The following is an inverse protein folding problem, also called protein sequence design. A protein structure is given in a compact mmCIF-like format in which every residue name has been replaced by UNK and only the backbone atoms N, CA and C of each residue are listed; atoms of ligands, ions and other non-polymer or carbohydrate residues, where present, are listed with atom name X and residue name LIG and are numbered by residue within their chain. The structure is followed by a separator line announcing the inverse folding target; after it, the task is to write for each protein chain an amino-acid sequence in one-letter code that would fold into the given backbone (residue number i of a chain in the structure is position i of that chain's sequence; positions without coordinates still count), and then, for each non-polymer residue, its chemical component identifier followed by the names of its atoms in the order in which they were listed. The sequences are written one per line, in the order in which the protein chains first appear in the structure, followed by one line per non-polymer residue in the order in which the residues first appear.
data_IF_229633923577
#
_entry.id   IF_229633923577
#
_cell.length_a   1.000
_cell.length_b   1.000
_cell.length_c   1.000
_cell.angle_alpha   90.00
_cell.angle_beta   90.00
_cell.angle_gamma   90.00
#
_symmetry.space_group_name_H-M   'P 1'
#
loop_
_entity.id
_entity.type
_entity.pdbx_description
1 polymer ?
#
# COMPACT_ATOMS: atom_id res chain seq x y z
N UNK A 1 -26.66 -21.59 2.90
CA UNK A 1 -26.46 -21.73 1.66
C UNK A 1 -24.71 -22.19 1.17
N UNK A 2 -24.52 -22.97 0.48
CA UNK A 2 -23.00 -24.04 0.81
C UNK A 2 -23.09 -22.83 -0.66
N UNK A 3 -21.74 -22.27 -0.98
CA UNK A 3 -21.18 -21.08 -2.02
C UNK A 3 -20.73 -22.43 -2.75
N UNK A 4 -21.48 -22.46 -4.03
CA UNK A 4 -20.48 -23.57 -5.43
C UNK A 4 -19.24 -23.19 -5.09
N UNK A 5 -18.66 -24.16 -4.84
CA UNK A 5 -16.73 -23.60 -4.97
C UNK A 5 -16.55 -23.65 -6.12
N UNK A 6 -16.38 -24.50 -6.68
CA UNK A 6 -15.87 -24.76 -8.09
C UNK A 6 -16.26 -23.47 -9.39
N UNK A 7 -17.67 -23.20 -8.97
CA UNK A 7 -18.22 -21.82 -9.82
C UNK A 7 -17.53 -20.83 -9.54
N UNK A 8 -16.87 -20.48 -8.08
CA UNK A 8 -16.41 -19.13 -7.39
C UNK A 8 -14.92 -19.38 -7.90
N UNK A 9 -14.04 -20.69 -8.21
CA UNK A 9 -12.89 -20.77 -8.30
C UNK A 9 -12.50 -20.39 -9.96
N UNK A 10 -13.56 -21.04 -10.57
CA UNK A 10 -13.51 -20.52 -12.48
C UNK A 10 -14.01 -19.05 -12.17
N UNK A 11 -14.95 -18.09 -11.58
CA UNK A 11 -14.63 -16.95 -11.66
C UNK A 11 -13.52 -16.39 -11.21
N UNK A 12 -13.10 -16.60 -10.41
CA UNK A 12 -11.81 -15.75 -9.98
C UNK A 12 -10.66 -16.28 -10.23
N UNK A 13 -10.64 -17.12 -11.44
CA UNK A 13 -9.66 -17.11 -12.43
C UNK A 13 -10.20 -16.59 -13.49
N UNK A 14 -11.50 -16.47 -13.84
CA UNK A 14 -10.91 -15.51 -15.15
C UNK A 14 -11.33 -13.93 -14.33
N UNK A 15 -11.37 -13.71 -13.36
CA UNK A 15 -11.27 -12.69 -12.76
C UNK A 15 -9.89 -12.03 -12.79
N UNK A 16 -9.04 -13.05 -12.36
CA UNK A 16 -7.64 -12.30 -12.29
C UNK A 16 -6.92 -12.71 -13.15
N UNK A 17 -7.19 -13.30 -14.20
CA UNK A 17 -6.90 -13.01 -15.66
C UNK A 17 -7.25 -11.37 -16.37
N UNK A 18 -8.17 -11.53 -16.13
CA UNK A 18 -8.75 -10.12 -16.88
C UNK A 18 -8.11 -8.46 -15.71
N UNK A 19 -7.29 -9.25 -14.79
CA UNK A 19 -6.75 -7.83 -13.52
C UNK A 19 -5.11 -7.32 -14.89
N UNK A 20 -4.77 -9.48 -14.63
CA UNK A 20 -3.54 -8.99 -15.29
C UNK A 20 -3.88 -8.50 -17.31
N UNK A 21 -4.26 -8.97 -17.43
CA UNK A 21 -4.85 -8.18 -18.88
C UNK A 21 -4.42 -7.06 -18.92
N UNK A 22 -5.36 -5.66 -18.17
CA UNK A 22 -5.59 -4.78 -17.96
C UNK A 22 -4.14 -4.24 -17.29
N UNK A 23 -3.04 -4.79 -16.85
CA UNK A 23 -1.67 -4.49 -16.27
C UNK A 23 -1.29 -4.87 -15.29
N UNK A 24 -2.21 -5.17 -14.31
CA UNK A 24 -1.95 -5.53 -13.37
C UNK A 24 -1.24 -6.46 -12.74
N UNK A 25 -0.07 -6.26 -11.79
CA UNK A 25 1.06 -7.43 -11.37
C UNK A 25 -0.04 -8.69 -10.83
N UNK A 26 0.72 -9.86 -10.83
CA UNK A 26 0.28 -11.08 -10.15
C UNK A 26 -0.40 -10.86 -8.85
N UNK A 27 0.44 -9.85 -7.70
CA UNK A 27 -0.02 -9.91 -6.23
C UNK A 27 -1.15 -9.16 -5.92
N UNK A 28 -0.92 -7.94 -7.15
CA UNK A 28 -2.20 -7.29 -7.21
C UNK A 28 -3.47 -7.79 -7.65
N UNK A 29 -3.64 -8.45 -8.64
CA UNK A 29 -4.59 -9.77 -9.49
C UNK A 29 -4.93 -10.62 -8.46
N UNK A 30 -4.03 -11.36 -7.66
CA UNK A 30 -4.68 -11.79 -6.79
C UNK A 30 -5.25 -11.81 -5.38
N UNK A 31 -4.88 -10.55 -4.89
CA UNK A 31 -5.79 -9.63 -3.94
C UNK A 31 -6.99 -9.06 -4.15
N UNK A 32 -7.07 -8.71 -5.34
CA UNK A 32 -8.16 -8.35 -5.74
C UNK A 32 -9.56 -9.62 -5.91
N UNK A 33 -8.38 -10.49 -6.17
CA UNK A 33 -9.47 -11.73 -6.39
C UNK A 33 -9.95 -12.09 -4.97
N UNK A 34 -9.36 -11.93 -3.59
CA UNK A 34 -9.78 -11.88 -2.44
C UNK A 34 -8.81 -13.02 -1.88
N UNK A 35 -7.89 -12.89 -2.02
CA UNK A 35 -6.56 -14.07 -1.59
C UNK A 35 -5.61 -13.35 -0.25
N UNK A 36 -6.73 -13.68 0.88
CA UNK A 36 -5.65 -13.36 2.33
C UNK A 36 -4.47 -14.20 2.65
N UNK A 37 -3.36 -13.08 1.80
CA UNK A 37 -2.27 -13.52 2.19
C UNK A 37 -1.94 -13.69 3.22
N UNK A 38 -1.69 -12.96 4.49
CA UNK A 38 -1.58 -12.85 5.71
C UNK A 38 -2.23 -14.68 6.41
N UNK A 39 -2.91 -14.93 5.78
CA UNK A 39 -3.39 -16.41 5.93
C UNK A 39 -2.88 -17.70 4.95
N UNK A 40 -1.95 -17.30 3.93
CA UNK A 40 -1.32 -18.06 2.67
C UNK A 40 -0.23 -18.91 4.04
N UNK A 41 0.18 -20.06 3.23
CA UNK A 41 1.09 -20.68 3.83
C UNK A 41 1.76 -20.30 2.68
N UNK A 42 2.05 -19.77 1.69
CA UNK A 42 2.85 -19.72 0.84
C UNK A 42 4.37 -18.52 1.13
N UNK A 43 5.21 -18.86 0.69
CA UNK A 43 6.33 -17.90 1.02
C UNK A 43 6.36 -16.70 -0.42
N UNK A 44 6.66 -15.92 0.03
CA UNK A 44 6.64 -14.44 -0.94
C UNK A 44 7.46 -15.20 -2.61
N UNK A 45 8.77 -15.70 -2.44
CA UNK A 45 9.61 -16.69 -3.30
C UNK A 45 8.50 -17.14 -4.27
N UNK A 46 8.14 -18.35 -3.99
CA UNK A 46 7.02 -18.81 -4.69
C UNK A 46 6.26 -17.85 -6.06
N UNK A 47 5.61 -16.90 -5.01
CA UNK A 47 5.10 -15.69 -5.99
C UNK A 47 5.70 -14.99 -6.98
N UNK A 48 6.98 -14.31 -6.64
CA UNK A 48 7.83 -13.80 -6.69
C UNK A 48 8.33 -14.93 -8.49
N UNK A 49 8.73 -16.02 -8.30
CA UNK A 49 9.40 -17.33 -9.25
C UNK A 49 8.23 -17.05 -10.49
N UNK A 50 6.68 -17.03 -9.83
CA UNK A 50 5.59 -17.43 -10.57
C UNK A 50 5.59 -15.96 -11.46
N UNK A 51 5.21 -14.83 -11.00
CA UNK A 51 5.81 -13.24 -11.77
C UNK A 51 6.54 -13.69 -12.79
N UNK A 52 7.83 -13.68 -12.69
CA UNK A 52 8.92 -13.41 -13.20
C UNK A 52 8.83 -14.55 -14.77
N UNK A 53 8.38 -15.85 -14.43
CA UNK A 53 7.95 -16.76 -15.83
C UNK A 53 6.94 -16.13 -16.29
N UNK A 54 5.91 -15.99 -15.83
CA UNK A 54 4.50 -15.86 -16.58
C UNK A 54 4.10 -14.64 -16.77
N UNK A 55 4.12 -13.66 -15.91
CA UNK A 55 3.01 -12.47 -15.47
C UNK A 55 4.42 -10.84 -15.30
N UNK A 56 5.43 -10.78 -16.01
CA UNK A 56 6.08 -9.85 -16.08
C UNK A 56 5.14 -8.75 -17.19
N UNK A 57 5.05 -7.32 -16.10
CA UNK A 57 4.21 -6.21 -16.57
C UNK A 57 5.60 -5.33 -15.81
N UNK A 58 5.55 -4.45 -16.81
CA UNK A 58 6.90 -2.99 -16.69
C UNK A 58 6.66 -2.70 -15.22
N UNK A 59 5.06 -2.06 -15.24
CA UNK A 59 4.69 -1.48 -13.93
C UNK A 59 3.55 -1.68 -13.60
N UNK A 60 2.92 -2.25 -12.49
CA UNK A 60 1.73 -2.44 -12.21
C UNK A 60 0.37 -1.05 -12.04
N UNK A 61 -0.18 -1.01 -12.88
CA UNK A 61 -1.18 0.08 -13.19
C UNK A 61 -1.96 0.36 -11.89
N UNK A 62 -2.18 -0.39 -10.53
CA UNK A 62 -2.53 -0.40 -9.60
C UNK A 62 -1.40 0.28 -8.47
N UNK A 63 -0.59 -0.73 -8.43
CA UNK A 63 0.92 -0.68 -7.30
C UNK A 63 1.94 -0.06 -7.31
N UNK A 64 2.11 0.46 -8.96
CA UNK A 64 3.06 1.18 -9.57
C UNK A 64 4.29 0.60 -9.51
N UNK A 65 4.26 -0.80 -9.41
CA UNK A 65 5.69 -1.71 -9.59
C UNK A 65 5.79 -2.13 -7.35
N UNK A 66 5.51 -1.66 -6.69
CA UNK A 66 5.49 -1.68 -5.54
C UNK A 66 5.15 -3.23 -4.92
N UNK A 67 4.49 -4.16 -5.34
CA UNK A 67 4.41 -5.47 -4.98
C UNK A 67 5.27 -6.31 -6.28
N UNK A 68 6.09 -5.84 -6.83
CA UNK A 68 6.82 -6.26 -7.79
C UNK A 68 7.91 -7.43 -7.61
N UNK A 69 8.45 -8.14 -7.69
CA UNK A 69 9.64 -8.89 -6.71
C UNK A 69 11.18 -7.94 -7.64
N UNK A 70 11.02 -7.09 -8.33
CA UNK A 70 12.30 -6.29 -8.47
C UNK A 70 12.41 -5.35 -7.44
N UNK A 71 11.39 -4.57 -7.11
CA UNK A 71 11.63 -4.01 -6.14
C UNK A 71 11.42 -4.59 -4.55
N UNK A 72 10.61 -5.73 -4.50
CA UNK A 72 10.49 -6.02 -3.09
C UNK A 72 12.29 -6.65 -2.71
N UNK A 73 12.97 -7.45 -3.59
CA UNK A 73 14.45 -7.73 -3.70
C UNK A 73 15.35 -6.55 -2.91
N UNK A 74 14.95 -5.60 -3.88
CA UNK A 74 15.72 -4.07 -3.99
C UNK A 74 15.64 -3.48 -2.10
N UNK A 75 14.28 -3.68 -1.94
CA UNK A 75 14.05 -3.34 0.03
C UNK A 75 14.81 -3.65 0.35
N UNK A 76 14.81 -5.60 0.19
CA UNK A 76 15.12 -6.40 1.19
C UNK A 76 17.16 -6.42 0.99
N UNK A 77 17.74 -5.94 0.42
CA UNK A 77 19.05 -5.58 -0.49
C UNK A 77 19.51 -3.87 0.61
N UNK A 78 18.46 -3.22 0.81
CA UNK A 78 18.46 -2.26 1.54
C UNK A 78 18.50 -2.21 2.90
N UNK A 79 17.85 -3.14 3.76
CA UNK A 79 17.55 -3.11 4.55
C UNK A 79 18.57 -4.18 5.49
N UNK A 80 19.28 -5.16 4.55
CA UNK A 80 20.43 -5.80 4.30
C UNK A 80 21.48 -4.59 4.69
N UNK A 81 21.71 -3.92 4.10
CA UNK A 81 23.08 -2.52 3.81
C UNK A 81 22.99 -1.62 4.89
N UNK A 82 21.49 -1.46 5.98
CA UNK A 82 21.83 -0.64 6.98
C UNK A 82 22.38 -0.75 8.11
N UNK A 83 23.65 -0.14 7.79
CA UNK A 83 23.94 -0.52 9.37
C UNK A 83 23.97 -0.07 11.39
N UNK A 84 22.75 1.26 10.05
CA UNK A 84 22.43 1.93 11.69
C UNK A 84 21.35 0.89 12.83
N UNK A 85 20.99 -0.29 11.90
CA UNK A 85 20.09 -1.31 12.77
C UNK A 85 20.88 -1.43 13.57
N UNK A 86 21.94 -1.94 13.64
CA UNK A 86 22.90 -2.23 14.66
C UNK A 86 23.56 -1.82 15.59
N UNK A 87 23.60 -0.51 15.52
CA UNK A 87 23.95 0.61 16.55
C UNK A 87 23.26 0.78 17.50
N UNK A 88 21.72 0.49 17.78
CA UNK A 88 20.91 0.18 18.63
C UNK A 88 20.98 -1.02 19.54
N UNK A 89 20.80 -1.02 20.90
CA UNK A 89 21.08 -2.06 21.92
C UNK A 89 19.45 -2.63 21.62
N UNK A 90 18.20 -1.89 21.39
CA UNK A 90 17.10 -2.47 21.58
C UNK A 90 17.27 -3.80 20.57
N UNK A 91 16.77 -5.06 21.13
CA UNK A 91 16.91 -6.49 20.79
C UNK A 91 14.87 -6.46 19.34
N UNK A 92 13.85 -5.47 19.76
CA UNK A 92 12.80 -5.46 18.89
C UNK A 92 12.94 -4.06 18.05
N UNK A 93 12.10 -4.09 16.81
CA UNK A 93 12.16 -3.07 16.48
C UNK A 93 10.79 -3.05 15.19
N UNK A 94 9.92 -1.92 15.25
CA UNK A 94 8.88 -1.58 14.66
C UNK A 94 9.03 -0.58 13.45
N UNK A 95 8.51 -1.73 12.46
CA UNK A 95 8.65 -0.63 11.23
C UNK A 95 6.94 -0.26 10.68
N UNK A 96 6.94 0.98 10.46
CA UNK A 96 6.03 1.91 9.79
C UNK A 96 6.53 1.73 8.68
N UNK A 97 5.31 1.96 7.50
CA UNK A 97 5.43 1.57 6.38
C UNK A 97 4.35 3.32 5.14
N UNK A 98 4.76 3.62 4.60
CA UNK A 98 4.04 4.52 4.04
C UNK A 98 4.10 4.37 2.55
N UNK A 99 3.08 4.57 1.71
CA UNK A 99 2.97 4.10 0.62
C UNK A 99 1.93 5.41 -0.29
N UNK A 100 2.79 5.68 -1.47
CA UNK A 100 1.90 6.94 -2.45
C UNK A 100 0.76 6.94 -2.10
N UNK A 101 -0.20 7.93 -2.30
CA UNK A 101 -1.63 8.02 -1.79
C UNK A 101 -2.07 7.96 -3.24
N UNK A 102 -1.37 7.93 -4.52
CA UNK A 102 -1.76 7.84 -5.93
C UNK A 102 -2.45 6.30 -6.22
N UNK A 103 -1.66 5.50 -5.12
CA UNK A 103 -1.78 3.71 -5.34
C UNK A 103 -3.37 3.76 -4.56
N UNK A 104 -3.65 4.23 -3.53
CA UNK A 104 -5.30 4.00 -2.75
C UNK A 104 -5.89 4.46 -4.27
N UNK A 105 -6.15 5.74 -4.63
CA UNK A 105 -6.79 5.98 -5.90
C UNK A 105 -7.04 5.30 -6.79
N UNK A 106 -6.18 4.88 -7.37
CA UNK A 106 -5.11 3.71 -8.58
C UNK A 106 -6.54 2.65 -8.41
N UNK A 107 -6.18 2.02 -6.85
CA UNK A 107 -6.64 0.97 -6.78
C UNK A 107 -8.27 0.90 -7.04
N UNK A 108 -8.74 2.11 -6.57
CA UNK A 108 -10.32 2.17 -5.99
C UNK A 108 -10.89 2.47 -7.64
N UNK A 109 -10.23 3.16 -8.55
CA UNK A 109 -10.51 3.16 -10.02
C UNK A 109 -10.55 2.37 -10.63
N UNK A 110 -9.30 0.85 -10.24
CA UNK A 110 -9.88 -0.36 -10.97
C UNK A 110 -10.75 -1.28 -10.56
N UNK A 111 -11.09 -1.10 -9.39
CA UNK A 111 -11.87 -1.96 -8.73
C UNK A 111 -13.49 -1.06 -9.41
N UNK A 112 -13.69 0.10 -9.38
CA UNK A 112 -14.76 0.07 -10.00
C UNK A 112 -15.32 0.23 -11.38
N UNK A 113 -13.56 0.19 -11.97
CA UNK A 113 -13.94 0.18 -13.93
C UNK A 113 -14.67 -1.32 -14.25
N UNK A 114 -13.96 -2.31 -12.72
CA UNK A 114 -14.44 -3.67 -12.57
C UNK A 114 -15.99 -3.91 -12.31
N UNK A 115 -16.13 -3.15 -11.63
CA UNK A 115 -17.71 -3.57 -10.82
C UNK A 115 -19.02 -2.88 -12.22
N UNK A 116 -18.57 -1.62 -12.46
CA UNK A 116 -19.05 -1.11 -13.82
C UNK A 116 -19.26 -2.46 -15.07
N UNK A 117 -18.18 -3.59 -15.04
CA UNK A 117 -18.48 -4.04 -16.18
C UNK A 117 -18.99 -5.71 -16.34
N UNK A 118 -19.53 -6.05 -14.40
CA UNK A 118 -19.95 -7.03 -14.10
C UNK A 118 -21.18 -6.68 -13.09
N UNK A 119 -21.74 -5.57 -13.54
CA UNK A 119 -22.86 -4.83 -12.30
C UNK A 119 -24.20 -5.94 -12.19
N UNK A 120 -24.10 -6.85 -13.27
CA UNK A 120 -24.90 -7.68 -13.68
C UNK A 120 -24.94 -9.25 -12.30
N UNK A 121 -23.76 -9.36 -11.82
CA UNK A 121 -23.09 -10.49 -10.76
C UNK A 121 -22.91 -9.82 -9.63
N UNK A 122 -23.89 -10.21 -8.64
CA UNK A 122 -24.08 -9.88 -6.86
C UNK A 122 -22.64 -10.75 -6.28
N UNK A 123 -22.20 -11.55 -6.44
CA UNK A 123 -20.67 -11.99 -5.91
C UNK A 123 -19.99 -11.04 -6.42
N UNK A 124 -19.58 -10.07 -6.81
CA UNK A 124 -18.49 -9.54 -7.10
C UNK A 124 -18.21 -8.08 -6.14
N UNK A 125 -19.27 -7.65 -5.93
CA UNK A 125 -19.52 -6.45 -4.36
C UNK A 125 -18.99 -7.25 -3.18
N UNK A 126 -19.29 -8.98 -3.26
CA UNK A 126 -18.77 -9.76 -2.11
C UNK A 126 -17.47 -9.86 -1.87
N UNK A 127 -16.76 -9.82 -3.08
CA UNK A 127 -15.27 -10.28 -3.24
C UNK A 127 -14.49 -9.07 -3.03
N UNK A 128 -14.99 -8.01 -3.10
CA UNK A 128 -14.47 -6.51 -2.81
C UNK A 128 -14.18 -6.05 -1.34
N UNK A 129 -15.13 -6.77 -0.87
CA UNK A 129 -15.04 -6.27 0.69
C UNK A 129 -14.01 -6.79 1.66
N UNK A 130 -13.54 -7.57 1.04
CA UNK A 130 -11.96 -8.35 1.71
C UNK A 130 -11.00 -7.89 0.86
N UNK A 131 -10.65 -6.94 0.17
CA UNK A 131 -9.54 -6.96 -0.54
C UNK A 131 -8.55 -6.28 0.76
N UNK A 132 -7.51 -6.58 0.74
CA UNK A 132 -6.14 -6.58 1.34
C UNK A 132 -5.31 -4.87 0.81
N UNK A 133 -4.88 -4.16 1.50
CA UNK A 133 -4.32 -3.39 0.94
C UNK A 133 -2.64 -3.42 0.44
N UNK A 134 -2.64 -2.63 -1.05
CA UNK A 134 -1.28 -2.94 -1.10
C UNK A 134 -0.05 -2.62 0.26
N UNK A 135 -0.27 -1.90 0.97
CA UNK A 135 0.38 -1.71 1.85
C UNK A 135 0.31 -2.70 2.79
N UNK A 136 -1.15 -3.88 3.49
CA UNK A 136 -1.32 -5.34 4.06
C UNK A 136 0.15 -6.28 3.13
N UNK A 137 -0.20 -6.44 1.78
CA UNK A 137 0.15 -7.14 1.52
C UNK A 137 1.59 -6.89 1.17
N UNK A 138 2.19 -5.58 0.77
CA UNK A 138 3.76 -5.72 1.10
C UNK A 138 4.08 -5.51 2.09
N UNK A 139 3.50 -5.62 3.54
CA UNK A 139 4.43 -5.60 4.56
C UNK A 139 3.91 -6.84 4.98
N UNK A 140 3.23 -7.53 4.57
CA UNK A 140 3.06 -9.33 4.69
C UNK A 140 4.93 -9.73 3.80
N UNK A 141 5.09 -10.14 2.34
CA UNK A 141 5.82 -10.14 1.48
C UNK A 141 7.30 -9.57 2.59
N UNK A 142 7.87 -7.96 2.45
CA UNK A 142 8.73 -7.82 2.93
C UNK A 142 9.18 -8.12 4.17
N UNK A 143 7.93 -8.17 5.35
CA UNK A 143 8.58 -8.63 7.00
C UNK A 143 9.07 -9.76 6.49
N UNK A 144 8.82 -11.35 6.07
CA UNK A 144 8.88 -12.28 6.12
C UNK A 144 10.56 -12.41 5.52
N UNK A 145 10.49 -11.60 4.55
CA UNK A 145 11.96 -11.71 3.25
C UNK A 145 13.17 -10.77 4.65
N UNK A 146 12.75 -9.70 5.23
CA UNK A 146 13.52 -9.36 6.26
C UNK A 146 13.99 -10.09 7.44
N UNK A 147 13.06 -10.62 8.26
CA UNK A 147 13.33 -10.74 9.17
C UNK A 147 14.22 -12.01 9.18
N UNK A 148 14.97 -12.42 8.02
CA UNK A 148 16.08 -13.50 7.65
C UNK A 148 17.28 -12.61 7.95
N UNK A 149 17.06 -11.32 7.18
CA UNK A 149 18.29 -10.42 7.19
C UNK A 149 18.84 -9.87 8.25
N UNK A 150 17.95 -9.22 8.72
CA UNK A 150 18.16 -8.68 10.33
C UNK A 150 18.40 -8.95 11.87
N UNK A 151 19.11 -8.70 12.36
CA UNK A 151 19.38 -9.37 13.70
C UNK A 151 18.48 -8.76 14.74
N UNK A 152 17.35 -8.27 14.45
CA UNK A 152 16.34 -8.30 15.34
C UNK A 152 14.78 -8.32 15.36
N UNK A 153 14.36 -8.36 16.02
CA UNK A 153 12.63 -9.33 15.56
C UNK A 153 11.87 -7.56 15.84
N UNK A 154 10.98 -8.23 14.59
CA UNK A 154 9.62 -7.15 14.13
C UNK A 154 8.62 -7.37 14.77
N UNK A 155 9.07 -6.43 16.37
CA UNK A 155 7.45 -6.27 17.24
C UNK A 155 7.20 -5.04 17.66
N UNK A 156 6.27 -4.71 18.53
CA UNK A 156 6.16 -3.16 18.91
C UNK A 156 7.49 -3.23 19.79
N UNK A 157 7.80 -2.02 19.50
CA UNK A 157 9.38 -1.62 20.21
C UNK A 157 9.51 -0.04 19.97
N UNK A 158 10.17 0.85 21.00
CA UNK A 158 10.61 2.11 21.49
C UNK A 158 11.53 2.18 20.27
N UNK A 159 12.03 1.38 19.39
CA UNK A 159 13.10 2.01 18.02
C UNK A 159 11.99 1.51 17.20
N UNK A 160 11.67 2.50 16.21
CA UNK A 160 10.64 2.47 15.34
C UNK A 160 11.47 2.84 13.95
N UNK A 161 11.83 2.29 12.82
CA UNK A 161 11.96 2.32 11.46
C UNK A 161 10.57 3.01 11.11
N UNK A 162 10.93 4.59 10.31
CA UNK A 162 10.04 4.53 9.50
C UNK A 162 10.41 4.43 8.13
N UNK A 163 9.43 3.63 6.86
CA UNK A 163 10.25 3.45 5.99
C UNK A 163 8.90 3.95 4.77
N UNK A 164 9.61 4.83 4.37
CA UNK A 164 8.63 5.15 2.89
C UNK A 164 8.86 4.94 1.43
N UNK A 165 7.54 4.75 0.77
CA UNK A 165 8.10 4.59 -0.30
C UNK A 165 7.04 5.79 -1.44
N UNK A 166 8.40 6.27 -1.95
CA UNK A 166 8.07 7.75 -2.68
C UNK A 166 7.93 7.33 -4.16
N UNK A 167 7.09 7.40 -4.89
CA UNK A 167 7.19 7.74 -6.36
C UNK A 167 7.23 9.43 -7.30
N UNK A 168 8.34 9.19 -7.68
CA UNK A 168 8.81 10.52 -8.34
C UNK A 168 7.28 11.46 -9.42
N UNK A 169 6.87 10.98 -9.65
CA UNK A 169 5.23 11.10 -10.61
C UNK A 169 4.17 11.51 -9.66
N UNK A 170 4.34 11.26 -8.37
CA UNK A 170 3.40 11.53 -7.91
C UNK A 170 2.14 12.75 -7.29
N UNK A 171 3.49 13.75 -7.25
CA UNK A 171 3.10 15.40 -7.40
C UNK A 171 1.82 15.12 -8.69
N UNK A 172 2.68 15.34 -9.70
CA UNK A 172 1.87 15.12 -10.80
C UNK A 172 0.46 14.74 -11.16
N UNK A 173 0.39 13.13 -10.64
CA UNK A 173 -0.88 12.56 -11.08
C UNK A 173 -1.97 12.84 -9.75
N UNK A 174 -1.26 13.05 -8.52
CA UNK A 174 -2.16 13.60 -7.70
C UNK A 174 -2.76 15.62 -8.45
N UNK A 175 -2.15 16.53 -9.32
CA UNK A 175 -2.76 17.16 -9.73
C UNK A 175 -3.55 16.96 -10.72
N UNK A 176 -2.86 15.80 -11.47
CA UNK A 176 -4.35 15.79 -12.44
C UNK A 176 -5.14 14.78 -12.05
N UNK A 177 -5.71 14.09 -11.34
CA UNK A 177 -6.53 13.41 -10.01
C UNK A 177 -7.50 14.67 -9.34
N UNK A 178 -6.59 15.59 -8.73
CA UNK A 178 -7.07 16.92 -7.95
C UNK A 178 -8.42 18.04 -9.32
N UNK A 179 -7.97 18.09 -10.87
CA UNK A 179 -8.15 18.26 -11.43
C UNK A 179 -9.31 17.91 -12.19
N UNK A 180 -9.51 16.63 -12.54
CA UNK A 180 -10.44 15.85 -13.09
C UNK A 180 -11.36 15.38 -11.85
N UNK A 181 -11.30 15.77 -10.77
CA UNK A 181 -12.25 16.14 -9.53
C UNK A 181 -13.12 17.94 -9.57
N UNK A 182 -12.22 18.51 -9.93
CA UNK A 182 -12.49 19.68 -9.79
C UNK A 182 -13.22 19.96 -10.82
N UNK A 183 -13.36 19.24 -12.46
CA UNK A 183 -14.38 19.42 -13.21
C UNK A 183 -15.45 18.56 -13.41
N UNK A 184 -15.33 17.54 -12.42
CA UNK A 184 -16.56 16.81 -11.85
C UNK A 184 -17.55 17.27 -11.02
N UNK A 185 -16.99 18.31 -10.01
CA UNK A 185 -17.35 19.13 -8.72
C UNK A 185 -18.46 19.60 -9.07
N UNK A 186 -19.11 19.80 -9.75
CA UNK A 186 -20.26 20.50 -9.94
C UNK A 186 -21.81 18.62 -10.18
N UNK A 187 -21.16 17.92 -10.69
CA UNK A 187 -22.12 16.75 -10.96
C UNK A 187 -22.32 15.92 -9.39
N UNK A 188 -20.93 15.82 -8.26
CA UNK A 188 -20.93 15.33 -7.60
C UNK A 188 -21.89 15.71 -6.22
N UNK A 189 -22.00 14.76 -5.09
CA UNK A 189 -23.00 14.99 -3.92
C UNK A 189 -22.27 15.42 -2.74
N UNK A 190 -21.26 15.52 -3.25
CA UNK A 190 -20.25 16.16 -1.73
C UNK A 190 -20.79 16.90 -1.20
N UNK A 191 -21.13 17.09 0.60
CA UNK A 191 -21.24 18.63 1.30
C UNK A 191 -20.45 19.27 0.31
N UNK A 192 -21.03 20.33 0.60
CA UNK A 192 -20.50 21.92 -0.37
C UNK A 192 -19.47 22.26 0.67
N UNK A 193 -19.77 21.87 1.68
CA UNK A 193 -18.42 22.53 2.65
C UNK A 193 -17.41 21.74 2.32
N UNK A 194 -16.93 20.20 2.12
CA UNK A 194 -16.01 19.24 2.06
C UNK A 194 -15.48 19.75 0.46
N UNK A 195 -16.10 20.36 -0.12
CA UNK A 195 -15.66 21.17 -1.62
C UNK A 195 -14.92 21.95 -1.87
N UNK A 196 -15.55 22.98 -1.07
CA UNK A 196 -14.84 24.22 -0.94
C UNK A 196 -13.37 24.14 -0.36
N UNK A 197 -13.35 23.11 0.81
CA UNK A 197 -11.82 22.39 1.79
C UNK A 197 -11.54 21.99 0.86
N UNK A 198 -11.67 21.31 -0.50
CA UNK A 198 -10.81 20.48 -1.19
C UNK A 198 -9.78 21.33 -1.78
N UNK A 199 -8.36 20.86 -1.41
CA UNK A 199 -7.03 21.64 -1.83
C UNK A 199 -6.51 20.03 -2.09
N UNK A 200 -5.78 20.69 -3.33
CA UNK A 200 -4.38 19.87 -3.75
C UNK A 200 -3.65 18.97 -2.56
N UNK A 201 -3.71 19.28 -1.55
CA UNK A 201 -2.69 18.97 -0.27
C UNK A 201 -3.93 18.05 0.37
N UNK A 202 -5.26 18.15 0.27
CA UNK A 202 -5.98 17.18 1.44
C UNK A 202 -6.72 16.12 0.26
N UNK A 203 -6.69 16.14 -0.93
CA UNK A 203 -7.11 15.41 -2.32
C UNK A 203 -6.81 14.17 -1.84
N UNK A 204 -5.70 13.66 -1.48
CA UNK A 204 -5.41 12.11 -1.03
C UNK A 204 -6.12 11.48 0.46
N UNK A 205 -6.62 12.39 0.89
CA UNK A 205 -7.75 11.52 2.10
C UNK A 205 -9.35 11.87 1.27
N UNK A 206 -9.81 12.84 0.94
CA UNK A 206 -10.81 13.17 0.30
C UNK A 206 -11.38 11.98 -0.79
N UNK A 207 -10.96 12.03 -1.46
CA UNK A 207 -11.13 10.97 -2.75
C UNK A 207 -11.27 9.87 -2.41
N UNK A 208 -10.48 9.04 -1.44
CA UNK A 208 -11.12 7.83 -0.92
C UNK A 208 -12.49 7.56 0.16
N UNK A 209 -12.63 8.65 0.43
CA UNK A 209 -13.64 9.05 1.43
C UNK A 209 -14.85 9.23 0.42
N UNK A 210 -14.93 9.46 -0.66
CA UNK A 210 -16.17 9.97 -1.31
C UNK A 210 -16.80 8.50 -1.51
N UNK A 211 -18.23 8.45 -1.96
CA UNK A 211 -19.34 7.99 -2.14
C UNK A 211 -18.81 6.80 -3.40
N UNK A 212 -19.21 5.09 -4.51
CA UNK A 212 -18.49 5.31 -4.90
C UNK A 212 -19.62 5.67 -6.65
N UNK A 213 -20.29 6.24 -6.51
CA UNK A 213 -21.06 7.15 -7.35
C UNK A 213 -20.72 8.32 -8.07
N UNK A 214 -20.63 9.26 -6.51
CA UNK A 214 -19.69 10.43 -7.29
C UNK A 214 -17.94 10.48 -7.29
N UNK A 215 -17.07 8.97 -7.02
CA UNK A 215 -16.22 8.56 -7.30
C UNK A 215 -15.88 8.30 -8.81
N UNK A 216 -16.95 7.43 -9.05
CA UNK A 216 -17.18 7.13 -10.72
C UNK A 216 -17.59 8.78 -11.35
N UNK A 217 -18.42 9.50 -10.98
CA UNK A 217 -17.87 10.31 -11.94
C UNK A 217 -17.15 11.20 -12.08
N UNK A 218 -16.09 11.13 -11.14
CA UNK A 218 -14.76 12.02 -11.12
C UNK A 218 -13.43 11.11 -11.62
N UNK A 219 -14.27 9.81 -11.98
CA UNK A 219 -12.95 9.13 -12.24
C UNK A 219 -13.58 7.90 -12.96
N UNK A 220 -13.72 8.02 -14.39
CA UNK A 220 -15.08 7.13 -14.85
C UNK A 220 -14.08 5.94 -15.89
N UNK A 221 -12.87 6.43 -15.75
CA UNK A 221 -12.07 5.11 -16.59
C UNK A 221 -11.00 4.28 -15.59
N UNK A 222 -10.66 3.63 -16.46
CA UNK A 222 -9.03 3.27 -15.66
C UNK A 222 -7.89 4.35 -15.39
N UNK A 223 -6.97 4.40 -14.65
CA UNK A 223 -6.04 4.91 -14.11
C UNK A 223 -4.95 4.97 -15.72
N UNK A 224 -4.38 6.10 -16.03
CA UNK A 224 -3.34 5.64 -16.60
C UNK A 224 -2.32 4.62 -16.81
N UNK A 225 -1.88 3.34 -17.79
CA UNK A 225 -0.83 2.93 -17.46
C UNK A 225 0.46 3.26 -17.18
N UNK A 226 1.12 2.89 -15.83
CA UNK A 226 2.59 3.51 -15.63
C UNK A 226 3.11 3.39 -16.87
N UNK A 227 4.21 4.22 -17.25
CA UNK A 227 5.40 3.58 -17.86
C UNK A 227 6.46 2.70 -16.57
N UNK A 228 7.73 2.95 -17.39
CA UNK A 228 8.90 2.40 -15.63
C UNK A 228 8.53 3.27 -14.56
N UNK A 229 7.63 3.14 -13.94
CA UNK A 229 7.75 4.35 -12.66
C UNK A 229 9.30 4.04 -11.74
N UNK A 230 9.14 5.14 -11.39
CA UNK A 230 10.43 5.69 -10.81
C UNK A 230 10.06 5.41 -9.11
N UNK A 231 10.45 4.56 -8.31
CA UNK A 231 10.54 4.50 -7.34
C UNK A 231 11.43 4.96 -6.46
N UNK A 232 11.26 5.64 -5.17
CA UNK A 232 12.58 6.14 -4.32
C UNK A 232 11.93 5.48 -2.95
N UNK A 233 13.16 5.24 -1.91
CA UNK A 233 13.04 4.57 -0.49
C UNK A 233 13.62 5.40 0.10
N UNK A 234 12.86 6.11 1.29
CA UNK A 234 13.57 6.33 2.42
C UNK A 234 13.18 5.68 3.75
N UNK A 235 14.42 5.85 4.55
CA UNK A 235 14.58 4.95 5.51
C UNK A 235 14.80 5.89 6.93
N UNK A 236 14.34 5.92 7.91
CA UNK A 236 14.63 6.97 8.66
C UNK A 236 14.29 6.10 9.98
N UNK A 237 15.27 5.99 10.99
CA UNK A 237 15.36 5.38 12.24
C UNK A 237 15.28 6.01 13.40
N UNK A 238 14.30 5.94 14.33
CA UNK A 238 13.70 6.97 15.47
C UNK A 238 14.09 5.55 16.93
N UNK A 239 14.19 5.91 17.74
CA UNK A 239 13.94 5.89 19.55
C UNK A 239 13.42 6.63 20.05
N UNK A 240 12.34 6.10 20.62
CA UNK A 240 11.33 7.31 22.11
C UNK A 240 12.36 7.72 22.64
N UNK A 241 12.21 8.46 23.04
CA UNK A 241 12.86 9.29 24.39
C UNK A 241 12.97 8.50 25.74
N UNK A 242 14.20 8.41 26.23
CA UNK A 242 14.46 7.55 27.41
C UNK A 242 14.52 8.44 28.70
N UNK A 243 13.65 8.51 29.29
CA UNK A 243 13.34 9.44 30.80
C UNK A 243 13.91 9.09 32.16
N UNK A 244 15.11 9.56 32.42
CA UNK A 244 15.91 9.46 33.74
C UNK A 244 15.36 10.28 34.26
N UNK A 245 14.44 9.61 35.69
CA UNK A 245 14.20 10.17 36.97
C UNK A 245 15.59 10.25 37.68
N UNK A 246 15.79 11.35 38.72
CA UNK A 246 16.76 11.34 39.35
C UNK A 246 16.53 12.20 40.79
N UNK A 247 16.65 12.66 42.27
CA UNK A 247 16.71 13.51 42.99
C UNK A 247 18.27 13.90 43.22
N UNK A 248 18.36 14.76 43.21
CA UNK A 248 19.37 15.90 43.36
C UNK A 248 19.91 15.81 44.64
N UNK A 249 20.64 15.59 45.20
CA UNK A 249 21.17 16.19 46.58
C UNK A 249 21.71 17.34 46.32
N UNK A 250 21.59 18.45 46.70
CA UNK A 250 22.40 19.76 46.87
C UNK A 250 22.90 19.78 47.87
N UNK A 251 24.62 19.61 48.65
CA UNK A 251 24.67 19.78 49.61
C UNK A 251 25.29 21.17 50.07
N UNK A 252 24.46 22.50 50.80
CA UNK A 252 24.62 23.93 50.87
C UNK A 252 26.09 23.82 51.86
N UNK A 253 27.06 24.44 51.81
CA UNK A 253 28.68 24.33 52.81
C UNK A 253 28.27 25.22 53.43
N UNK A 254 27.77 25.23 55.41
CA UNK A 254 28.01 25.89 56.16
C UNK A 254 29.34 26.77 55.92
N UNK A 255 29.26 28.25 55.55
CA UNK A 255 30.69 29.11 55.93
C UNK A 255 30.43 29.21 57.34
N UNK A 256 31.04 28.83 57.91
CA UNK A 256 31.79 29.35 59.48
C UNK A 256 31.94 30.70 59.49
#
# INVERSE_FOLDING_TARGET
MSVNREGVNTLRFKVCTKFLNIGCCLCCSLRLCGVDFTKQKLEPECLFEQEKLNYMVESCIICLGILQVEFITSCVKEFQKNTELSKYDSENIKINVRIPASVQIRERMVVNFLLKQHSSKISLSEFLKNIQSVKTVWKWCLLKLIQRVISKQIKESPLTLDFSILYCNEEKEMNDMFTSFTQAKNCININRKKLRDATKKNISSLIPSMSDEDFQVCFPSLPNKPGKAELSKQMTLKHDSIYIAGKKRILIPYTY
#
